data_IF_778815072992
#
_entry.id   IF_778815072992
#
_cell.length_a   1.000
_cell.length_b   1.000
_cell.length_c   1.000
_cell.angle_alpha   90.00
_cell.angle_beta   90.00
_cell.angle_gamma   90.00
#
_symmetry.space_group_name_H-M   'P 1'
#
loop_
_entity.id
_entity.type
_entity.pdbx_description
1 polymer ?
#
# COMPACT_ATOMS: atom_id res chain seq x y z
N UNK A 1 16.13 27.13 17.00
CA UNK A 1 15.63 26.85 16.01
C UNK A 1 16.37 25.25 16.10
N UNK A 2 15.70 24.06 16.66
CA UNK A 2 15.72 22.74 16.33
C UNK A 2 14.61 22.50 15.13
N UNK A 3 14.75 22.20 14.15
CA UNK A 3 13.75 21.48 13.74
C UNK A 3 13.70 19.80 13.95
N UNK A 4 12.30 19.89 14.42
CA UNK A 4 11.66 18.58 15.13
C UNK A 4 12.02 17.26 14.31
N UNK A 5 12.97 16.32 14.79
CA UNK A 5 13.26 15.13 13.71
C UNK A 5 11.69 14.35 13.38
N UNK A 6 10.98 14.57 14.02
CA UNK A 6 9.58 13.91 14.32
C UNK A 6 8.90 14.81 12.96
N UNK A 7 8.57 15.54 12.94
CA UNK A 7 8.26 16.54 11.73
C UNK A 7 8.60 15.62 10.31
N UNK A 8 9.90 15.38 10.37
CA UNK A 8 10.73 15.30 9.10
C UNK A 8 10.69 13.83 8.98
N UNK A 9 10.33 12.80 9.85
CA UNK A 9 10.02 11.50 9.57
C UNK A 9 8.55 11.50 9.64
N UNK A 10 7.78 12.13 10.27
CA UNK A 10 6.10 12.13 9.48
C UNK A 10 6.03 12.32 7.98
N UNK A 11 6.78 13.70 7.78
CA UNK A 11 6.59 14.32 6.47
C UNK A 11 7.33 13.27 5.34
N UNK A 12 8.50 12.65 5.49
CA UNK A 12 8.80 11.41 4.70
C UNK A 12 8.05 9.85 4.72
N UNK A 13 7.69 9.46 6.00
CA UNK A 13 6.09 8.72 5.40
C UNK A 13 5.25 9.53 4.59
N UNK A 14 4.64 10.63 4.75
CA UNK A 14 3.24 11.01 4.16
C UNK A 14 3.99 11.35 2.94
N UNK A 15 5.19 11.18 2.58
CA UNK A 15 5.70 11.04 0.76
C UNK A 15 5.95 9.55 0.35
N UNK A 16 5.62 9.09 0.56
CA UNK A 16 5.59 7.69 0.64
C UNK A 16 3.86 7.26 -0.02
N UNK A 17 3.48 6.98 -1.40
CA UNK A 17 2.53 6.80 -2.21
C UNK A 17 2.43 5.14 -2.36
N UNK A 18 1.56 4.70 -1.85
CA UNK A 18 1.40 3.49 -1.75
C UNK A 18 0.23 2.69 -2.82
N UNK A 19 0.22 1.81 -3.35
CA UNK A 19 -0.28 1.02 -4.16
C UNK A 19 -1.05 -0.09 -4.10
N UNK A 20 -2.62 -0.03 -4.48
CA UNK A 20 -3.37 -1.48 -3.81
C UNK A 20 -4.46 -1.40 -5.41
N UNK A 21 -3.69 -2.95 -5.94
CA UNK A 21 -4.50 -3.48 -7.16
C UNK A 21 -5.67 -4.34 -6.64
N UNK A 22 -6.61 -3.61 -7.16
CA UNK A 22 -8.37 -4.66 -7.22
C UNK A 22 -9.45 -4.65 -8.31
N UNK A 23 -10.39 -5.40 -8.27
CA UNK A 23 -11.33 -5.48 -9.24
C UNK A 23 -12.58 -4.85 -8.80
N UNK A 24 -12.26 -4.52 -7.34
CA UNK A 24 -12.98 -3.70 -6.56
C UNK A 24 -13.62 -2.40 -7.06
N UNK A 25 -14.54 -1.91 -7.32
CA UNK A 25 -15.05 -0.32 -7.84
C UNK A 25 -14.70 0.41 -6.83
N UNK A 26 -14.05 1.07 -6.12
CA UNK A 26 -13.67 2.00 -4.93
C UNK A 26 -13.30 3.30 -5.02
N UNK A 27 -13.71 4.07 -4.20
CA UNK A 27 -13.50 5.67 -4.36
C UNK A 27 -13.00 6.42 -3.12
N UNK A 28 -12.68 7.37 -3.14
CA UNK A 28 -11.54 8.37 -2.67
C UNK A 28 -12.54 8.30 -1.41
N UNK A 29 -11.87 7.90 -0.48
CA UNK A 29 -12.15 8.00 1.09
C UNK A 29 -12.65 6.65 1.38
N UNK A 30 -12.47 6.08 0.46
CA UNK A 30 -12.57 4.17 0.93
C UNK A 30 -11.44 3.56 1.57
N UNK A 31 -12.44 2.76 2.35
CA UNK A 31 -10.96 2.16 2.98
C UNK A 31 -11.11 0.27 2.87
N UNK A 32 -9.68 0.18 2.61
CA UNK A 32 -9.26 -1.38 1.96
C UNK A 32 -8.81 -1.62 3.14
N UNK A 33 -9.51 -3.29 3.75
CA UNK A 33 -8.80 -4.05 4.75
C UNK A 33 -7.60 -4.01 4.75
N UNK A 34 -7.00 -4.62 5.85
CA UNK A 34 -5.85 -5.63 6.32
C UNK A 34 -5.48 -6.65 5.32
N UNK A 35 -4.66 -6.73 4.20
CA UNK A 35 -3.83 -7.75 3.50
C UNK A 35 -3.60 -7.96 2.14
N UNK A 36 -3.33 -6.71 1.91
CA UNK A 36 -2.70 -6.32 0.06
C UNK A 36 -1.35 -6.00 0.25
N UNK A 37 -0.75 -6.11 -1.30
CA UNK A 37 0.75 -5.50 -1.43
C UNK A 37 0.42 -4.24 -1.32
N UNK A 38 1.81 -3.30 -1.28
CA UNK A 38 1.42 -1.77 -1.56
C UNK A 38 2.77 -1.04 -2.65
N UNK A 39 2.93 -2.16 -3.41
CA UNK A 39 4.12 -1.49 -4.28
C UNK A 39 3.43 -0.95 -6.41
N UNK A 40 3.68 -0.23 -6.67
CA UNK A 40 3.45 -0.58 -8.00
C UNK A 40 2.51 -1.72 -8.90
N UNK A 41 4.12 -2.72 -9.16
CA UNK A 41 4.18 -3.67 -10.10
C UNK A 41 3.36 -5.20 -9.05
N UNK A 42 3.45 -4.84 -7.73
CA UNK A 42 2.71 -5.97 -7.11
C UNK A 42 1.21 -5.53 -7.19
N UNK A 43 1.00 -4.70 -7.23
CA UNK A 43 -0.84 -3.83 -7.43
C UNK A 43 -0.86 -4.21 -8.92
N UNK A 44 -0.67 -4.52 -9.89
CA UNK A 44 -0.99 -4.76 -10.93
C UNK A 44 -1.00 -6.14 -10.72
N UNK A 45 0.02 -7.39 -10.51
CA UNK A 45 -0.84 -8.69 -10.11
C UNK A 45 -1.63 -8.79 -9.25
N UNK A 46 -1.63 -7.86 -8.52
CA UNK A 46 -3.18 -7.94 -6.92
C UNK A 46 -4.79 -7.68 -7.77
N UNK A 47 -4.35 -6.64 -8.84
CA UNK A 47 -5.59 -6.58 -9.47
C UNK A 47 -5.64 -7.43 -10.48
N UNK A 48 -4.53 -8.23 -11.27
CA UNK A 48 -5.40 -9.44 -12.54
C UNK A 48 -5.45 -10.59 -11.37
N UNK A 49 -4.88 -10.68 -10.14
CA UNK A 49 -5.36 -12.04 -9.32
C UNK A 49 -6.40 -11.60 -8.56
N UNK A 50 -6.81 -10.20 -8.57
CA UNK A 50 -8.32 -9.97 -7.44
C UNK A 50 -9.60 -10.96 -7.87
N UNK A 51 -10.28 -11.48 -7.06
CA UNK A 51 -11.79 -12.51 -7.32
C UNK A 51 -12.61 -11.29 -7.77
N UNK A 52 -13.28 -11.87 -8.87
CA UNK A 52 -14.82 -11.03 -9.02
C UNK A 52 -14.50 -10.60 -10.76
N UNK A 53 -15.77 -9.92 -11.38
CA UNK A 53 -15.93 -9.61 -12.73
C UNK A 53 -15.62 -8.17 -12.68
N UNK A 54 -15.48 -7.43 -11.96
CA UNK A 54 -14.92 -6.55 -12.01
C UNK A 54 -13.95 -5.78 -13.16
N UNK A 55 -13.58 -4.91 -13.40
CA UNK A 55 -12.35 -4.26 -14.11
C UNK A 55 -11.10 -4.43 -13.13
N UNK A 56 -10.26 -4.44 -13.69
CA UNK A 56 -8.63 -4.31 -12.69
C UNK A 56 -8.55 -2.78 -12.50
N UNK A 57 -7.53 -2.42 -11.22
CA UNK A 57 -7.66 -1.36 -10.76
C UNK A 57 -6.41 -1.00 -9.86
N UNK A 58 -5.57 0.25 -9.98
CA UNK A 58 -4.65 0.43 -9.45
C UNK A 58 -5.37 1.58 -8.69
N UNK A 59 -5.33 1.57 -6.91
CA UNK A 59 -5.46 3.07 -6.51
C UNK A 59 -4.16 3.52 -5.78
N UNK A 60 -4.13 4.39 -5.35
CA UNK A 60 -3.10 5.27 -4.28
C UNK A 60 -3.82 4.91 -2.97
N UNK A 61 -3.13 4.76 -2.00
CA UNK A 61 -3.91 4.39 -0.77
C UNK A 61 -2.70 5.07 0.29
N UNK A 62 -3.09 5.32 1.49
CA UNK A 62 -2.74 5.62 2.17
C UNK A 62 -2.77 4.73 3.32
N UNK A 63 -1.83 4.79 4.33
CA UNK A 63 -1.91 3.96 5.37
C UNK A 63 -2.89 4.80 6.90
N UNK A 64 -3.89 4.54 7.43
CA UNK A 64 -4.28 4.61 8.76
C UNK A 64 -3.87 4.38 9.57
N UNK A 65 -2.50 3.77 10.24
CA UNK A 65 -1.76 3.23 10.80
C UNK A 65 -0.14 2.94 10.58
N UNK A 66 0.41 2.28 11.53
CA UNK A 66 1.38 1.74 11.23
C UNK A 66 1.90 0.59 10.04
N UNK A 67 2.86 0.60 9.31
CA UNK A 67 2.67 -0.34 8.41
C UNK A 67 4.30 -1.39 8.73
N UNK A 68 4.46 -2.66 8.18
CA UNK A 68 5.38 -3.21 8.50
C UNK A 68 5.77 -3.66 7.08
N UNK A 69 6.94 -4.59 6.31
CA UNK A 69 7.51 -5.39 5.74
C UNK A 69 6.41 -6.22 5.68
N UNK A 70 6.09 -6.87 4.49
CA UNK A 70 5.03 -7.81 4.31
C UNK A 70 6.32 -9.18 4.21
N UNK A 71 5.73 -10.30 5.60
CA UNK A 71 6.51 -11.13 5.53
C UNK A 71 6.11 -12.11 4.34
N UNK A 72 5.23 -12.08 3.97
CA UNK A 72 5.09 -13.00 2.88
C UNK A 72 6.07 -12.85 1.63
N UNK A 73 6.86 -11.75 1.51
CA UNK A 73 7.43 -11.37 0.12
C UNK A 73 8.97 -11.18 0.69
N UNK A 74 8.93 -10.37 1.90
CA UNK A 74 9.75 -9.62 2.47
C UNK A 74 10.89 -10.76 3.08
N UNK A 75 12.48 -11.26 2.63
CA UNK A 75 13.51 -12.27 3.27
C UNK A 75 12.94 -13.73 2.83
N UNK A 76 11.95 -13.90 1.67
CA UNK A 76 11.62 -14.98 1.10
C UNK A 76 12.71 -15.38 0.34
N UNK A 77 13.13 -14.99 -1.06
CA UNK A 77 14.10 -15.38 -2.44
C UNK A 77 15.20 -14.79 -2.06
N UNK A 78 15.27 -13.33 -1.78
CA UNK A 78 16.58 -12.65 -1.19
C UNK A 78 16.07 -11.33 -0.08
N UNK A 79 17.55 -11.54 0.64
CA UNK A 79 17.48 -10.53 1.51
C UNK A 79 16.63 -9.04 1.53
N UNK A 80 16.03 -9.04 2.55
CA UNK A 80 15.44 -7.26 2.67
C UNK A 80 14.09 -7.31 2.03
N UNK A 81 13.64 -6.27 1.61
CA UNK A 81 12.10 -5.92 0.58
C UNK A 81 12.35 -5.23 -0.55
N UNK A 82 13.14 -6.05 -1.60
CA UNK A 82 13.10 -5.87 -2.85
C UNK A 82 11.85 -5.19 -3.32
N UNK A 83 10.90 -6.05 -3.08
CA UNK A 83 9.31 -5.59 -4.05
C UNK A 83 8.79 -4.18 -3.04
N UNK A 84 9.27 -3.85 -2.40
CA UNK A 84 8.82 -2.75 -1.72
C UNK A 84 7.42 -3.34 -1.12
N UNK A 85 6.60 -4.45 -0.68
CA UNK A 85 5.55 -4.90 -0.03
C UNK A 85 5.58 -4.45 1.43
N UNK A 86 4.03 -4.16 1.56
CA UNK A 86 4.02 -3.79 2.96
C UNK A 86 2.69 -4.33 3.27
N UNK A 87 2.28 -4.45 4.56
CA UNK A 87 1.26 -4.62 5.34
C UNK A 87 1.05 -3.77 6.21
N UNK A 88 -0.39 -3.64 6.98
CA UNK A 88 -0.33 -2.93 7.98
C UNK A 88 -1.89 -3.47 8.67
N UNK A 89 -1.93 -3.57 10.42
CA UNK A 89 -3.12 -4.32 10.58
C UNK A 89 -4.09 -2.89 10.72
N UNK A 90 -4.33 -1.95 10.16
CA UNK A 90 -5.19 -0.80 9.90
C UNK A 90 -5.11 -0.60 8.67
N UNK A 91 -6.58 -0.23 8.30
CA UNK A 91 -7.14 0.14 7.30
C UNK A 91 -6.42 0.87 6.19
N UNK A 92 -6.33 0.86 4.99
CA UNK A 92 -5.79 1.69 4.15
C UNK A 92 -6.56 2.39 3.39
N UNK A 93 -6.51 3.67 3.33
CA UNK A 93 -7.70 4.95 2.99
C UNK A 93 -7.06 5.19 1.41
N UNK A 94 -8.16 5.36 0.37
CA UNK A 94 -7.95 5.35 -1.13
C UNK A 94 -7.80 7.04 -1.53
N UNK A 95 -6.89 7.30 -2.19
CA UNK A 95 -6.68 8.69 -1.71
C UNK A 95 -7.12 9.18 -3.63
N UNK A 96 -6.71 8.18 -4.47
CA UNK A 96 -6.92 8.56 -5.74
C UNK A 96 -6.82 6.58 -6.75
N UNK A 97 -6.93 6.98 -7.91
CA UNK A 97 -6.84 6.02 -8.80
C UNK A 97 -6.12 6.42 -10.28
N UNK A 98 -4.71 5.31 -11.04
CA UNK A 98 -3.70 5.62 -11.70
C UNK A 98 -4.37 5.40 -13.31
#
# INVERSE_FOLDING_TARGET
MGTNKTNEALNAFNSKIFYHGTKADLKHGDFIQPGFNSNYEAAIWGAELAQGEGKERIYLVEPSGPIEDDPNLTNKKFPGNLTKSYRSLHAFIVVGEV
#
